data_IF_471522031322
#
_entry.id   IF_471522031322
#
_cell.length_a   1.000
_cell.length_b   1.000
_cell.length_c   1.000
_cell.angle_alpha   90.00
_cell.angle_beta   90.00
_cell.angle_gamma   90.00
#
_symmetry.space_group_name_H-M   'P 1'
#
loop_
_entity.id
_entity.type
_entity.pdbx_description
1 polymer ?
#
# COMPACT_ATOMS: atom_id res chain seq x y z
N UNK A 1 19.08 24.60 -8.71
CA UNK A 1 18.34 22.97 -8.63
C UNK A 1 17.82 22.28 -9.31
N UNK A 2 17.67 21.67 -10.10
CA UNK A 2 16.45 20.55 -10.35
C UNK A 2 15.32 19.99 -9.63
N UNK A 3 14.01 20.31 -9.72
CA UNK A 3 13.45 19.97 -8.81
C UNK A 3 12.96 18.47 -9.09
N UNK A 4 12.95 17.73 -7.83
CA UNK A 4 13.05 16.22 -8.07
C UNK A 4 11.81 15.63 -7.51
N UNK A 5 11.28 16.91 -6.88
CA UNK A 5 9.68 16.38 -5.72
C UNK A 5 10.42 15.92 -4.29
N UNK A 6 9.62 15.14 -3.28
CA UNK A 6 9.97 15.38 -2.24
C UNK A 6 10.70 14.54 -1.82
N UNK A 7 11.42 13.71 -2.19
CA UNK A 7 12.55 12.92 -2.27
C UNK A 7 13.46 12.24 -2.84
N UNK A 8 13.54 12.70 -4.15
CA UNK A 8 14.44 12.91 -5.14
C UNK A 8 15.81 11.41 -5.65
N UNK A 9 16.30 11.89 -6.55
CA UNK A 9 17.63 10.67 -6.92
C UNK A 9 18.97 10.22 -5.40
N UNK A 10 18.89 9.58 -5.32
CA UNK A 10 20.14 8.87 -4.65
C UNK A 10 19.52 8.98 -2.85
N UNK A 11 17.84 8.91 -2.85
CA UNK A 11 17.35 9.00 -1.63
C UNK A 11 17.01 7.48 -1.28
N UNK A 12 17.29 7.20 0.27
CA UNK A 12 16.84 5.63 0.53
C UNK A 12 15.29 5.53 -0.22
N UNK A 13 14.76 6.27 -0.06
CA UNK A 13 13.35 6.61 -0.47
C UNK A 13 12.94 5.93 -2.10
N UNK A 14 13.64 6.27 -2.72
CA UNK A 14 13.57 5.83 -4.37
C UNK A 14 14.95 4.67 -4.49
N UNK A 15 15.54 4.28 -4.10
CA UNK A 15 16.06 3.27 -3.57
C UNK A 15 15.23 1.72 -3.52
N UNK A 16 14.56 1.97 -2.30
CA UNK A 16 13.56 1.41 -2.15
C UNK A 16 11.71 1.32 -3.08
N UNK A 17 11.18 2.28 -3.38
CA UNK A 17 10.01 2.85 -4.26
C UNK A 17 10.51 2.23 -5.53
N UNK A 18 11.76 2.02 -6.22
CA UNK A 18 12.64 2.00 -7.71
C UNK A 18 12.70 0.88 -7.60
N UNK A 19 12.48 0.02 -7.03
CA UNK A 19 13.03 -1.71 -6.92
C UNK A 19 11.69 -2.71 -7.50
N UNK A 20 12.26 -3.13 -8.57
CA UNK A 20 11.10 -4.32 -9.15
C UNK A 20 10.60 -4.91 -8.19
N UNK A 21 10.56 -5.21 -6.84
CA UNK A 21 10.07 -6.09 -5.83
C UNK A 21 8.98 -4.87 -5.28
N UNK A 22 9.16 -3.59 -5.31
CA UNK A 22 8.18 -2.89 -4.97
C UNK A 22 7.31 -2.26 -5.86
N UNK A 23 7.45 -1.75 -6.94
CA UNK A 23 6.74 -2.19 -8.00
C UNK A 23 5.65 -3.51 -8.45
N UNK A 24 5.99 -4.57 -7.98
CA UNK A 24 5.27 -5.87 -8.59
C UNK A 24 4.26 -5.82 -6.89
N UNK A 25 4.86 -5.74 -5.67
CA UNK A 25 3.84 -6.07 -4.79
C UNK A 25 3.54 -4.99 -3.77
N UNK A 26 3.39 -3.50 -4.01
CA UNK A 26 3.24 -2.68 -3.29
C UNK A 26 1.76 -2.33 -3.04
N UNK A 27 0.83 -2.73 -4.49
CA UNK A 27 -0.56 -2.46 -4.12
C UNK A 27 -0.95 -3.51 -2.60
N UNK A 28 -0.25 -4.54 -2.89
CA UNK A 28 -0.41 -6.04 -2.19
C UNK A 28 -0.48 -5.70 -0.63
N UNK A 29 0.64 -5.15 -0.39
CA UNK A 29 1.15 -5.20 1.01
C UNK A 29 0.96 -4.00 1.33
N UNK A 30 0.43 -2.74 0.56
CA UNK A 30 -0.45 -1.31 0.57
C UNK A 30 -1.52 -1.85 1.38
N UNK A 31 -2.30 -2.55 0.69
CA UNK A 31 -3.77 -3.13 0.79
C UNK A 31 -3.68 -3.50 2.07
N UNK A 32 -3.06 -4.25 2.48
CA UNK A 32 -2.60 -5.77 3.99
C UNK A 32 -2.90 -4.48 5.06
N UNK A 33 -1.93 -3.27 5.02
CA UNK A 33 -1.36 -2.87 6.32
C UNK A 33 -2.56 -1.27 6.70
N UNK A 34 -2.97 -1.01 5.02
CA UNK A 34 -4.27 -0.36 5.13
C UNK A 34 -5.61 -0.89 5.69
N UNK A 35 -6.18 -2.00 5.31
CA UNK A 35 -7.00 -3.09 5.67
C UNK A 35 -7.37 -3.41 7.54
N UNK A 36 -5.85 -3.59 8.00
CA UNK A 36 -5.93 -3.58 9.44
C UNK A 36 -6.18 -2.46 10.23
N UNK A 37 -5.98 -1.01 9.59
CA UNK A 37 -6.09 -0.18 10.43
C UNK A 37 -7.94 0.19 10.26
N UNK A 38 -8.07 -0.05 11.20
CA UNK A 38 -9.76 0.34 11.64
C UNK A 38 -10.70 1.37 10.57
N UNK A 39 -9.97 2.24 11.06
CA UNK A 39 -10.34 4.21 10.20
C UNK A 39 -10.95 3.92 9.07
N UNK A 40 -9.25 3.29 8.49
CA UNK A 40 -9.30 3.03 6.74
C UNK A 40 -10.10 1.88 6.19
N UNK A 41 -10.40 0.86 6.92
CA UNK A 41 -11.29 0.18 6.42
C UNK A 41 -12.37 0.58 6.69
N UNK A 42 -13.00 1.20 7.95
CA UNK A 42 -14.47 1.78 7.82
C UNK A 42 -14.52 2.72 6.34
N UNK A 43 -13.69 3.41 5.85
CA UNK A 43 -13.98 4.75 5.09
C UNK A 43 -13.87 3.74 3.42
N UNK A 44 -13.17 2.57 3.50
CA UNK A 44 -13.55 1.80 2.43
C UNK A 44 -14.93 1.19 2.62
N UNK A 45 -15.58 0.38 3.51
CA UNK A 45 -16.18 -0.23 4.08
C UNK A 45 -17.65 0.99 3.64
N UNK A 46 -17.74 2.06 4.12
CA UNK A 46 -18.99 3.33 3.90
C UNK A 46 -18.92 3.94 2.42
N UNK A 47 -17.76 3.99 1.97
CA UNK A 47 -17.50 5.48 1.35
C UNK A 47 -16.97 4.67 -0.08
N UNK A 48 -16.18 3.77 -0.11
CA UNK A 48 -15.29 3.59 -1.48
C UNK A 48 -16.28 3.03 -2.51
N UNK A 49 -16.36 3.94 -3.62
CA UNK A 49 -17.01 3.37 -4.77
C UNK A 49 -17.69 1.64 -4.92
N UNK A 50 -16.27 1.00 -4.86
CA UNK A 50 -16.79 -0.60 -5.18
C UNK A 50 -17.30 -1.10 -4.09
N UNK A 51 -17.43 -0.64 -2.69
CA UNK A 51 -18.34 -0.64 -2.07
C UNK A 51 -19.49 -0.58 -2.22
N UNK A 52 -19.90 0.29 -2.64
CA UNK A 52 -21.52 1.61 -2.90
C UNK A 52 -21.88 0.42 -3.85
N UNK A 53 -21.19 0.39 -4.97
CA UNK A 53 -21.29 -0.39 -6.33
C UNK A 53 -21.69 -2.32 -5.54
N UNK A 54 -20.95 -2.20 -4.51
CA UNK A 54 -21.64 -3.50 -4.27
C UNK A 54 -22.44 -3.89 -3.59
N UNK A 55 -22.82 -2.89 -2.91
CA UNK A 55 -24.51 -2.78 -2.38
C UNK A 55 -25.54 -2.53 -3.01
N UNK A 56 -25.21 -1.65 -4.14
CA UNK A 56 -25.72 -1.80 -5.32
C UNK A 56 -26.53 -3.22 -6.18
N UNK A 57 -25.62 -3.54 -6.00
CA UNK A 57 -25.14 -5.18 -7.15
C UNK A 57 -24.85 -5.01 -7.90
N UNK A 58 -24.00 -3.72 -8.56
CA UNK A 58 -23.60 -3.40 -10.01
C UNK A 58 -21.89 -3.45 -9.97
N UNK A 59 -21.39 -4.13 -9.31
CA UNK A 59 -20.22 -4.17 -8.77
C UNK A 59 -19.82 -5.23 -9.35
N UNK A 60 -18.72 -4.75 -10.52
CA UNK A 60 -17.92 -5.53 -11.62
C UNK A 60 -16.42 -6.00 -11.33
N UNK A 61 -15.62 -7.22 -11.86
CA UNK A 61 -14.46 -7.43 -10.99
C UNK A 61 -13.06 -6.07 -11.89
N UNK A 62 -13.66 -5.50 -13.42
CA UNK A 62 -13.46 -4.72 -13.77
C UNK A 62 -12.83 -3.34 -13.40
N UNK A 63 -14.46 -2.87 -12.27
CA UNK A 63 -14.09 -2.05 -11.19
C UNK A 63 -13.43 -2.12 -10.13
N UNK A 64 -13.29 -2.99 -9.59
CA UNK A 64 -11.96 -3.58 -8.81
C UNK A 64 -10.59 -3.51 -9.91
N UNK A 65 -10.72 -3.71 -10.67
CA UNK A 65 -9.06 -3.64 -11.51
C UNK A 65 -9.05 -2.09 -11.49
N UNK A 66 -9.94 -1.26 -11.91
CA UNK A 66 -9.56 0.32 -12.35
C UNK A 66 -9.49 1.15 -11.36
N UNK A 67 -10.33 0.32 -9.73
CA UNK A 67 -9.91 0.88 -8.55
C UNK A 67 -8.62 0.90 -7.89
N UNK A 68 -8.02 -0.62 -8.56
CA UNK A 68 -6.52 -1.19 -8.21
C UNK A 68 -5.51 -0.06 -9.02
N UNK A 69 -5.71 0.26 -9.98
CA UNK A 69 -5.17 0.63 -11.27
C UNK A 69 -4.75 2.23 -10.64
N UNK A 70 -6.03 2.96 -10.44
CA UNK A 70 -5.97 4.31 -10.04
C UNK A 70 -5.51 4.51 -8.47
N UNK A 71 -5.31 3.10 -7.38
CA UNK A 71 -4.25 3.95 -6.86
C UNK A 71 -2.62 3.94 -6.64
N UNK A 72 -2.77 2.72 -7.65
CA UNK A 72 -0.90 3.16 -7.99
C UNK A 72 -0.67 3.98 -9.17
N UNK A 73 -1.54 4.76 -10.19
CA UNK A 73 -1.25 5.71 -10.99
C UNK A 73 -1.41 6.98 -9.74
N UNK A 74 -1.88 7.53 -9.03
CA UNK A 74 -2.23 8.66 -7.97
C UNK A 74 -0.49 8.25 -7.45
N UNK A 75 0.11 7.17 -7.07
CA UNK A 75 0.93 7.63 -6.04
C UNK A 75 2.06 7.65 -6.98
N UNK A 76 2.72 7.53 -7.70
CA UNK A 76 3.76 7.84 -8.54
C UNK A 76 3.80 9.21 -8.93
N UNK A 77 3.30 10.56 -9.61
CA UNK A 77 3.41 11.52 -9.57
C UNK A 77 4.09 11.85 -8.18
N UNK A 78 3.30 11.49 -7.62
CA UNK A 78 3.82 12.07 -5.65
C UNK A 78 4.72 11.78 -5.39
N UNK A 79 5.54 10.62 -5.69
CA UNK A 79 6.68 10.33 -5.06
C UNK A 79 7.93 10.58 -5.94
N UNK A 80 7.50 10.30 -7.24
CA UNK A 80 8.79 10.91 -8.34
C UNK A 80 8.67 11.72 -9.23
N UNK A 81 7.26 12.59 -9.45
CA UNK A 81 7.50 13.54 -10.06
C UNK A 81 8.13 15.13 -8.97
N UNK A 82 7.81 16.16 -10.09
CA UNK A 82 8.35 17.39 -9.10
C UNK A 82 7.36 17.68 -7.76
N UNK A 83 7.99 19.10 -7.91
CA UNK A 83 7.44 19.49 -6.07
C UNK A 83 5.76 19.72 -6.39
N UNK A 84 5.64 20.47 -7.36
CA UNK A 84 4.39 21.05 -8.00
C UNK A 84 3.29 19.98 -8.32
N UNK A 85 3.42 19.35 -9.08
CA UNK A 85 3.04 17.82 -9.20
C UNK A 85 2.72 17.04 -8.19
N UNK A 86 3.39 16.87 -7.41
CA UNK A 86 3.30 16.26 -5.78
C UNK A 86 2.45 16.95 -5.24
N UNK A 87 1.95 18.39 -4.95
CA UNK A 87 1.36 19.25 -4.22
C UNK A 87 0.15 19.16 -4.91
N UNK A 88 0.47 19.49 -6.48
CA UNK A 88 -1.44 18.58 -7.06
C UNK A 88 -1.87 18.07 -6.95
N UNK A 89 -1.31 16.62 -6.75
CA UNK A 89 -1.65 15.23 -6.44
C UNK A 89 -2.38 15.12 -5.44
N UNK A 90 -1.91 15.85 -3.94
CA UNK A 90 -2.41 16.01 -2.88
C UNK A 90 -3.72 16.47 -2.38
N UNK A 91 -3.64 17.74 -3.33
CA UNK A 91 -5.06 18.75 -3.15
C UNK A 91 -6.11 17.65 -3.87
N UNK A 92 -5.77 17.10 -5.27
CA UNK A 92 -6.23 16.00 -5.76
C UNK A 92 -7.06 15.21 -4.89
N UNK A 93 -6.41 14.41 -3.99
CA UNK A 93 -6.59 13.44 -3.18
C UNK A 93 -7.17 13.79 -1.95
N UNK A 94 -6.69 14.87 -1.18
CA UNK A 94 -7.75 15.65 -0.25
C UNK A 94 -9.08 16.26 -0.50
N UNK A 95 -9.45 16.51 -1.90
CA UNK A 95 -10.53 16.85 -2.25
C UNK A 95 -11.41 15.39 -2.22
N UNK A 96 -11.04 14.11 -2.85
CA UNK A 96 -11.71 13.15 -2.81
C UNK A 96 -11.87 12.72 -1.48
N UNK A 97 -10.93 12.68 -0.36
CA UNK A 97 -10.90 12.16 0.86
C UNK A 97 -11.60 12.82 2.04
N UNK A 98 -12.23 14.55 1.66
CA UNK A 98 -13.60 15.27 2.01
C UNK A 98 -14.58 15.02 2.11
N UNK A 99 -14.74 13.48 1.68
CA UNK A 99 -15.87 13.16 1.63
C UNK A 99 -16.18 11.60 2.21
N UNK A 100 -15.34 11.49 2.76
CA UNK A 100 -14.90 10.19 3.10
C UNK A 100 -14.48 10.62 4.90
N UNK A 101 -16.00 10.21 5.59
CA UNK A 101 -16.08 10.44 6.86
C UNK A 101 -17.35 9.62 6.96
N UNK A 102 -17.54 9.23 8.59
CA UNK A 102 -18.47 8.38 9.20
C UNK A 102 -18.34 8.43 10.47
N UNK A 103 -19.75 8.04 11.22
CA UNK A 103 -19.74 8.30 13.09
C UNK A 103 -19.06 6.80 13.51
N UNK A 104 -19.04 6.03 12.38
CA UNK A 104 -18.44 4.64 13.47
C UNK A 104 -17.47 3.71 13.08
N UNK A 105 -16.49 4.00 13.35
CA UNK A 105 -15.33 2.84 12.51
C UNK A 105 -15.70 1.91 12.60
N UNK A 106 -16.34 0.68 14.13
CA UNK A 106 -16.56 -0.70 14.29
C UNK A 106 -17.77 -0.60 15.07
N UNK A 107 -18.49 -1.55 14.33
CA UNK A 107 -19.72 -1.81 14.78
C UNK A 107 -19.98 -2.66 16.07
N UNK A 108 -18.53 -3.49 16.36
CA UNK A 108 -18.83 -4.04 17.83
C UNK A 108 -17.67 -3.05 18.88
N UNK A 109 -17.36 -2.25 18.81
CA UNK A 109 -16.52 -1.10 19.70
C UNK A 109 -16.93 0.01 19.20
N UNK A 110 -18.34 0.71 19.26
CA UNK A 110 -18.63 1.94 19.28
C UNK A 110 -18.06 2.94 19.73
N UNK A 111 -17.17 2.39 20.85
CA UNK A 111 -16.35 3.56 21.86
C UNK A 111 -15.07 4.05 21.20
N UNK A 112 -14.61 3.86 19.59
CA UNK A 112 -13.60 3.89 18.65
C UNK A 112 -14.09 5.58 18.37
N UNK A 113 -15.57 5.40 18.54
CA UNK A 113 -16.39 6.93 17.74
C UNK A 113 -16.34 6.75 15.98
N UNK A 114 -15.89 7.65 15.35
CA UNK A 114 -16.25 8.03 13.91
C UNK A 114 -14.81 8.15 13.56
N UNK A 115 -14.55 8.50 12.44
CA UNK A 115 -13.52 9.03 11.68
C UNK A 115 -13.92 9.77 10.11
N UNK A 116 -12.50 10.45 10.09
CA UNK A 116 -12.80 11.44 8.83
C UNK A 116 -11.47 10.91 8.15
N UNK A 117 -11.59 10.68 7.13
CA UNK A 117 -10.28 10.66 5.86
C UNK A 117 -9.20 11.63 5.62
N UNK A 118 -9.79 12.98 6.54
CA UNK A 118 -8.72 14.44 6.05
C UNK A 118 -8.57 14.71 7.43
N UNK A 119 -8.48 14.01 8.41
CA UNK A 119 -7.97 14.02 10.13
C UNK A 119 -6.66 13.99 10.63
N UNK A 120 -6.24 14.72 10.74
CA UNK A 120 -4.63 14.32 10.47
C UNK A 120 -3.91 13.33 11.31
N UNK A 121 -4.72 12.18 12.13
CA UNK A 121 -4.34 11.22 12.47
C UNK A 121 -4.62 10.17 10.96
N UNK A 122 -5.42 10.18 10.60
CA UNK A 122 -6.25 9.44 9.54
C UNK A 122 -5.62 9.29 8.53
N UNK A 123 -4.89 11.02 7.89
CA UNK A 123 -3.69 11.29 7.53
C UNK A 123 -2.48 10.70 7.08
N UNK A 124 -2.15 11.27 8.10
CA UNK A 124 -0.92 10.39 8.90
C UNK A 124 -1.00 8.40 8.76
N UNK A 125 -1.77 8.34 9.17
CA UNK A 125 -1.74 6.85 9.13
C UNK A 125 -1.83 6.03 8.03
N UNK A 126 -2.95 6.96 6.89
CA UNK A 126 -2.66 6.44 5.22
C UNK A 126 -1.46 6.74 4.50
N UNK A 127 -0.40 7.43 4.78
CA UNK A 127 0.63 7.75 4.80
C UNK A 127 1.80 6.80 4.76
N UNK A 128 1.72 6.46 6.69
CA UNK A 128 2.47 5.45 7.23
C UNK A 128 2.15 3.87 6.60
N UNK A 129 0.67 3.67 6.68
CA UNK A 129 0.62 1.95 6.04
C UNK A 129 1.04 1.90 4.70
N UNK A 130 1.19 2.91 3.77
CA UNK A 130 1.77 3.25 2.47
C UNK A 130 3.19 2.75 2.39
N UNK A 131 3.87 3.75 2.95
CA UNK A 131 5.78 3.92 3.09
C UNK A 131 6.26 2.92 3.93
N UNK A 132 5.89 2.71 5.21
CA UNK A 132 6.51 1.55 5.57
C UNK A 132 6.53 0.21 5.18
N UNK A 133 4.95 -0.42 4.78
CA UNK A 133 5.09 -2.00 3.91
C UNK A 133 5.91 -2.17 2.56
N UNK A 134 6.23 -1.13 1.83
CA UNK A 134 7.14 -0.66 1.01
C UNK A 134 8.38 -0.89 1.59
N UNK A 135 8.87 -0.51 2.40
CA UNK A 135 9.95 -0.71 2.89
C UNK A 135 10.49 -1.91 3.31
N UNK A 136 9.38 -2.70 3.97
CA UNK A 136 9.33 -4.25 4.71
C UNK A 136 8.97 -5.31 3.27
N UNK A 137 8.58 -5.14 2.07
CA UNK A 137 8.50 -6.03 0.64
C UNK A 137 9.65 -6.00 0.10
N UNK A 138 10.38 -4.83 -0.08
CA UNK A 138 11.94 -4.68 -0.37
C UNK A 138 12.45 -5.69 0.33
N UNK A 139 13.02 -5.33 1.63
CA UNK A 139 13.14 -6.34 2.57
C UNK A 139 12.99 -8.20 3.02
N UNK A 140 12.12 -7.68 2.24
CA UNK A 140 11.81 -9.91 1.96
C UNK A 140 11.53 -10.52 0.83
N UNK A 141 11.79 -9.21 -0.27
CA UNK A 141 11.64 -9.77 -1.62
C UNK A 141 12.50 -9.49 -2.54
N UNK A 142 13.90 -7.79 -2.17
CA UNK A 142 14.48 -7.60 -2.90
C UNK A 142 15.41 -8.55 -3.20
N UNK A 143 16.07 -8.77 -4.57
CA UNK A 143 17.09 -9.06 -5.21
C UNK A 143 18.02 -8.37 -5.63
N UNK A 144 19.36 -7.85 -4.74
CA UNK A 144 20.19 -6.87 -4.99
C UNK A 144 21.68 -7.39 -4.53
N UNK A 145 22.01 -6.70 -5.43
CA UNK A 145 23.97 -6.66 -5.29
C UNK A 145 24.06 -8.46 -5.41
N UNK A 146 23.08 -9.26 -6.29
CA UNK A 146 23.51 -10.59 -6.56
C UNK A 146 23.03 -11.25 -5.09
N UNK A 147 22.00 -10.70 -4.42
CA UNK A 147 22.17 -11.65 -2.58
C UNK A 147 20.77 -12.02 -2.89
N UNK A 148 20.73 -12.46 -1.77
CA UNK A 148 18.96 -12.98 -1.32
C UNK A 148 18.36 -11.80 -0.94
N UNK A 149 17.08 -11.75 -0.53
CA UNK A 149 16.46 -10.44 0.14
C UNK A 149 17.02 -10.14 1.36
N UNK A 150 17.25 -9.26 2.20
CA UNK A 150 17.58 -9.04 3.65
C UNK A 150 16.86 -8.13 3.97
N UNK A 151 17.08 -8.10 5.29
CA UNK A 151 16.58 -6.86 5.93
C UNK A 151 17.99 -5.45 5.72
N UNK A 152 17.53 -4.04 5.42
CA UNK A 152 18.43 -2.67 5.59
C UNK A 152 19.15 -2.53 6.96
N UNK A 153 20.15 -2.17 7.13
CA UNK A 153 20.75 -1.50 8.17
C UNK A 153 20.03 -0.80 8.67
N UNK A 154 20.34 -0.49 9.94
CA UNK A 154 19.27 0.11 11.22
C UNK A 154 19.56 1.46 10.43
N UNK A 155 20.69 1.90 10.57
CA UNK A 155 20.77 3.82 9.82
C UNK A 155 20.16 3.68 8.40
N UNK A 156 20.77 3.00 7.63
CA UNK A 156 19.38 3.11 6.19
C UNK A 156 17.82 2.95 6.70
N UNK A 157 17.42 2.30 7.46
CA UNK A 157 15.73 2.47 7.55
C UNK A 157 15.69 3.53 8.30
N UNK A 158 16.10 4.00 9.28
CA UNK A 158 16.15 5.10 10.02
C UNK A 158 16.31 6.70 8.66
N UNK A 159 16.64 6.41 7.41
CA UNK A 159 16.79 7.52 6.60
C UNK A 159 16.00 7.24 5.77
N UNK A 160 15.36 6.06 5.72
CA UNK A 160 14.08 6.06 4.53
C UNK A 160 12.82 6.41 5.32
N UNK A 161 12.98 6.30 6.60
CA UNK A 161 11.52 7.03 7.75
C UNK A 161 11.98 8.29 7.30
N UNK A 162 13.18 8.93 7.64
CA UNK A 162 12.87 10.39 7.80
C UNK A 162 12.34 11.26 6.55
N UNK A 163 12.96 10.29 5.41
CA UNK A 163 12.74 10.90 4.21
C UNK A 163 11.32 10.71 3.28
N UNK A 164 10.87 9.21 4.06
CA UNK A 164 9.19 8.84 4.14
C UNK A 164 8.83 10.39 5.55
N UNK A 165 9.27 10.87 6.09
CA UNK A 165 8.13 11.94 6.90
C UNK A 165 8.11 13.38 5.69
N UNK A 166 8.88 13.22 4.58
CA UNK A 166 8.51 14.52 3.65
C UNK A 166 6.76 14.35 3.24
N UNK A 167 6.93 12.83 2.73
CA UNK A 167 5.68 12.46 1.85
C UNK A 167 4.65 13.03 3.40
N UNK A 168 4.55 12.12 4.79
CA UNK A 168 3.83 12.42 5.27
C UNK A 168 3.23 13.99 5.36
N UNK A 169 4.08 14.82 5.83
CA UNK A 169 4.34 16.34 5.80
C UNK A 169 3.57 17.15 4.59
N UNK A 170 3.85 16.83 3.41
CA UNK A 170 3.07 17.14 2.41
C UNK A 170 1.20 16.46 2.08
N UNK A 171 1.02 15.93 2.96
CA UNK A 171 -0.33 15.82 3.53
C UNK A 171 -0.81 16.54 4.41
N UNK A 172 -0.19 17.53 5.52
CA UNK A 172 -0.28 18.60 6.22
C UNK A 172 -0.01 17.92 7.10
N UNK A 173 0.09 17.01 7.71
CA UNK A 173 0.67 16.34 9.24
C UNK A 173 1.49 17.39 10.21
N UNK A 174 1.26 17.79 11.72
CA UNK A 174 2.31 18.81 11.96
C UNK A 174 3.24 17.88 12.48
N UNK A 175 4.63 18.53 12.39
CA UNK A 175 5.68 17.85 12.60
C UNK A 175 5.80 17.13 13.46
N UNK A 176 5.38 17.81 14.56
CA UNK A 176 5.78 16.60 15.98
C UNK A 176 4.52 15.29 16.19
N UNK A 177 3.37 14.91 15.25
CA UNK A 177 3.29 14.16 15.06
C UNK A 177 4.26 12.91 14.01
N UNK A 178 4.77 13.48 13.34
CA UNK A 178 5.04 12.81 12.33
C UNK A 178 6.37 11.99 12.75
N UNK A 179 6.69 10.63 12.54
CA UNK A 179 7.86 9.71 13.00
C UNK A 179 9.27 10.03 12.02
N UNK A 180 10.14 10.22 12.03
CA UNK A 180 11.31 10.40 11.38
C UNK A 180 12.51 9.45 11.37
N UNK A 181 12.05 8.68 12.57
CA UNK A 181 12.90 6.94 12.55
C UNK A 181 12.25 5.82 12.69
N UNK A 182 12.26 4.60 12.88
CA UNK A 182 11.74 3.32 12.90
C UNK A 182 11.46 3.09 14.49
N UNK A 183 12.27 3.72 15.30
CA UNK A 183 11.98 3.98 16.65
C UNK A 183 10.53 4.38 17.09
N UNK A 184 10.37 5.82 16.41
CA UNK A 184 9.56 6.57 16.57
C UNK A 184 8.04 5.73 16.29
N UNK A 185 8.36 5.33 14.62
CA UNK A 185 7.15 4.33 14.28
C UNK A 185 6.71 3.89 14.88
N UNK A 186 7.98 2.69 15.76
CA UNK A 186 7.41 1.83 16.64
C UNK A 186 6.58 1.95 17.92
N UNK A 187 7.09 3.25 18.34
CA UNK A 187 6.00 4.04 19.93
C UNK A 187 4.83 4.46 19.08
N UNK A 188 4.79 4.80 17.70
CA UNK A 188 3.48 5.22 16.73
C UNK A 188 2.01 3.61 17.16
N UNK A 189 3.13 3.07 16.16
CA UNK A 189 2.33 1.71 16.31
C UNK A 189 1.70 0.94 18.05
N UNK A 190 2.81 1.68 18.76
CA UNK A 190 1.75 0.87 20.27
C UNK A 190 0.93 1.82 20.63
N UNK A 191 0.80 3.45 20.65
CA UNK A 191 -0.27 4.04 21.06
C UNK A 191 -1.23 3.56 20.76
N UNK A 192 -1.25 3.55 18.96
CA UNK A 192 -2.55 3.38 18.75
C UNK A 192 -3.02 1.70 18.37
N UNK A 193 -2.48 1.21 18.40
CA UNK A 193 -2.75 -0.41 19.06
C UNK A 193 -3.89 -0.77 18.85
N UNK A 194 -4.50 -0.51 19.31
CA UNK A 194 -6.49 -0.59 19.56
C UNK A 194 -6.78 -0.44 18.03
N UNK A 195 -6.16 0.61 17.50
CA UNK A 195 -6.69 0.72 16.10
C UNK A 195 -6.18 -0.52 14.49
N UNK A 196 -5.18 -1.23 15.53
CA UNK A 196 -4.82 -2.25 14.63
C UNK A 196 -5.37 -3.79 14.88
N UNK A 197 -6.05 -3.58 15.88
CA UNK A 197 -6.35 -5.26 16.26
C UNK A 197 -7.36 -5.69 15.76
N UNK A 198 -7.41 -7.20 15.18
CA UNK A 198 -8.08 -7.50 14.53
C UNK A 198 -9.61 -7.64 15.16
N UNK A 199 -10.68 -7.52 14.51
CA UNK A 199 -12.06 -6.93 15.07
C UNK A 199 -13.12 -8.07 14.30
N UNK A 200 -14.07 -9.39 14.69
CA UNK A 200 -14.55 -9.59 13.55
C UNK A 200 -16.02 -9.31 12.91
N UNK A 201 -16.18 -7.96 13.67
CA UNK A 201 -17.12 -6.98 13.38
C UNK A 201 -16.55 -5.90 12.30
N UNK A 202 -15.55 -5.49 11.78
CA UNK A 202 -15.02 -4.60 11.70
C UNK A 202 -15.73 -4.28 9.99
N UNK A 203 -15.91 -5.19 9.28
CA UNK A 203 -16.26 -5.69 8.10
C UNK A 203 -18.18 -5.62 7.91
N UNK A 204 -18.46 -5.38 8.96
CA UNK A 204 -20.19 -5.36 9.09
C UNK A 204 -20.48 -4.19 8.59
N UNK A 205 -21.47 -3.68 7.83
CA UNK A 205 -22.42 -2.42 7.28
C UNK A 205 -22.62 -1.91 8.51
N UNK A 206 -22.83 -0.84 9.42
CA UNK A 206 -23.72 -0.34 10.10
C UNK A 206 -25.10 -0.60 9.92
N UNK A 207 -25.39 -0.45 8.83
CA UNK A 207 -27.10 0.23 8.81
C UNK A 207 -27.84 -1.30 8.23
N UNK A 208 -27.17 -2.46 7.90
CA UNK A 208 -27.58 -3.83 7.49
C UNK A 208 -27.04 -5.02 8.56
N UNK A 209 -25.56 -4.80 8.99
CA UNK A 209 -24.86 -5.85 9.41
C UNK A 209 -24.41 -7.04 8.99
N UNK A 210 -24.50 -6.84 7.25
CA UNK A 210 -24.06 -7.66 5.96
C UNK A 210 -22.16 -7.47 6.35
N UNK A 211 -21.43 -8.46 6.18
CA UNK A 211 -20.06 -8.70 5.28
C UNK A 211 -20.51 -7.94 4.03
N UNK A 212 -19.53 -6.53 4.11
CA UNK A 212 -19.61 -5.78 3.04
C UNK A 212 -18.39 -6.50 2.22
N UNK A 213 -17.50 -7.55 2.11
CA UNK A 213 -16.30 -8.24 1.14
C UNK A 213 -17.36 -9.14 0.91
N UNK A 214 -18.59 -9.63 1.75
CA UNK A 214 -19.70 -10.72 1.18
C UNK A 214 -20.37 -10.14 0.10
N UNK A 215 -21.04 -9.16 0.28
CA UNK A 215 -21.96 -8.03 -0.75
C UNK A 215 -21.30 -8.07 -1.99
N UNK A 216 -19.77 -7.25 -1.96
CA UNK A 216 -19.17 -7.23 -3.26
C UNK A 216 -18.72 -8.21 -3.83
N UNK A 217 -18.58 -9.78 -3.12
CA UNK A 217 -18.41 -10.80 -3.67
C UNK A 217 -19.20 -11.63 -4.23
N UNK A 218 -20.39 -11.03 -3.72
CA UNK A 218 -21.71 -11.98 -4.76
C UNK A 218 -22.18 -10.79 -6.01
N UNK A 219 -21.83 -9.63 -5.69
CA UNK A 219 -22.08 -8.60 -6.83
C UNK A 219 -21.12 -8.76 -8.14
N UNK A 220 -20.02 -9.30 -7.92
CA UNK A 220 -18.81 -9.20 -8.77
C UNK A 220 -19.16 -10.65 -9.05
N UNK A 221 -19.24 -11.61 -8.73
CA UNK A 221 -19.71 -13.11 -9.36
C UNK A 221 -20.76 -13.10 -10.29
N UNK A 222 -22.27 -12.64 -9.34
CA UNK A 222 -23.15 -12.44 -10.47
C UNK A 222 -22.96 -11.42 -11.78
N UNK A 223 -22.07 -10.30 -11.63
CA UNK A 223 -21.90 -9.79 -12.76
C UNK A 223 -20.69 -10.16 -14.03
N UNK A 224 -20.40 -11.16 -13.42
CA UNK A 224 -19.56 -11.78 -14.29
C UNK A 224 -19.74 -11.98 -15.75
N UNK A 225 -18.55 -11.24 -16.72
CA UNK A 225 -18.42 -11.48 -17.55
C UNK A 225 -17.61 -12.18 -18.48
N UNK A 226 -17.18 -13.05 -19.53
CA UNK A 226 -15.84 -13.65 -19.93
C UNK A 226 -14.80 -12.19 -20.71
N UNK A 227 -15.17 -11.88 -20.69
CA UNK A 227 -14.09 -10.72 -21.21
C UNK A 227 -13.77 -9.79 -20.48
N UNK A 228 -14.10 -10.38 -19.06
CA UNK A 228 -12.93 -9.83 -18.09
C UNK A 228 -11.74 -10.82 -16.90
N UNK A 229 -11.83 -11.90 -17.97
CA UNK A 229 -10.69 -12.82 -17.55
C UNK A 229 -9.94 -12.45 -18.09
N UNK A 230 -9.45 -11.57 -19.12
CA UNK A 230 -8.15 -11.13 -20.01
C UNK A 230 -7.59 -10.31 -18.71
N UNK A 231 -8.06 -9.18 -17.73
CA UNK A 231 -8.02 -8.39 -17.03
C UNK A 231 -7.47 -8.62 -15.82
N UNK A 232 -8.61 -9.69 -15.08
CA UNK A 232 -8.27 -10.37 -13.91
C UNK A 232 -7.66 -11.23 -13.41
N UNK A 233 -7.82 -12.42 -14.41
CA UNK A 233 -6.61 -13.29 -14.25
C UNK A 233 -5.31 -13.16 -13.30
N UNK A 234 -4.19 -12.20 -14.43
CA UNK A 234 -2.91 -12.19 -13.56
C UNK A 234 -3.10 -11.92 -12.63
N UNK A 235 -4.44 -10.84 -12.14
CA UNK A 235 -4.19 -10.28 -10.50
C UNK A 235 -5.09 -11.40 -9.98
N UNK A 236 -5.94 -12.17 -10.12
CA UNK A 236 -6.22 -13.45 -8.93
C UNK A 236 -4.90 -14.23 -9.07
N UNK A 237 -4.44 -14.80 -9.99
CA UNK A 237 -3.24 -15.58 -9.95
C UNK A 237 -2.04 -14.82 -9.03
N UNK A 238 -1.76 -13.50 -9.05
CA UNK A 238 -0.75 -13.20 -8.34
C UNK A 238 -1.94 -12.77 -6.81
N UNK A 239 -2.77 -12.46 -6.76
CA UNK A 239 -3.98 -12.20 -5.21
C UNK A 239 -3.58 -13.54 -4.45
N UNK A 240 -3.61 -14.75 -5.12
CA UNK A 240 -3.98 -16.38 -4.74
C UNK A 240 -2.33 -16.85 -4.36
N UNK A 241 -1.47 -16.60 -5.31
CA UNK A 241 0.09 -16.98 -4.94
C UNK A 241 0.22 -15.90 -4.08
N UNK A 242 0.13 -14.60 -3.70
CA UNK A 242 1.21 -14.01 -2.88
C UNK A 242 0.39 -13.32 -1.73
N UNK A 243 -1.24 -13.50 -1.50
CA UNK A 243 -1.59 -13.33 -0.50
C UNK A 243 -0.35 -13.91 0.71
N UNK A 244 -0.70 -15.30 0.87
CA UNK A 244 -0.37 -15.57 2.12
C UNK A 244 1.39 -15.44 2.00
N UNK A 245 2.14 -15.34 1.60
CA UNK A 245 3.87 -14.84 1.02
C UNK A 245 3.82 -13.68 1.66
N UNK A 246 2.87 -12.41 0.57
CA UNK A 246 3.00 -10.83 1.37
C UNK A 246 3.10 -10.81 2.67
N UNK A 247 1.73 -12.34 2.98
CA UNK A 247 1.47 -11.39 5.03
C UNK A 247 2.95 -12.03 5.66
N UNK A 248 3.63 -13.42 4.65
CA UNK A 248 5.27 -13.22 5.56
C UNK A 248 6.25 -12.34 5.57
N UNK A 249 6.14 -11.11 5.07
CA UNK A 249 6.71 -10.05 4.94
C UNK A 249 6.34 -9.12 6.03
N UNK A 250 5.29 -8.93 6.57
CA UNK A 250 5.07 -8.48 7.47
C UNK A 250 5.30 -8.43 9.03
N UNK A 251 4.86 -7.89 9.78
CA UNK A 251 5.37 -8.46 11.64
C UNK A 251 4.20 -9.73 12.12
N UNK A 252 4.62 -9.92 13.55
CA UNK A 252 3.80 -11.15 13.69
C UNK A 252 2.51 -10.58 14.02
N UNK A 253 2.65 -9.32 14.83
CA UNK A 253 1.48 -8.54 15.34
C UNK A 253 0.46 -8.00 13.92
N UNK A 254 0.98 -7.56 13.47
CA UNK A 254 0.09 -7.03 11.74
C UNK A 254 -0.35 -8.79 11.11
N UNK A 255 0.24 -9.77 11.20
CA UNK A 255 -0.72 -10.65 10.75
C UNK A 255 -1.45 -10.74 11.54
N UNK A 256 -1.41 -11.19 12.89
CA UNK A 256 -2.30 -11.06 13.95
C UNK A 256 -3.90 -10.37 13.65
N UNK A 257 -3.57 -9.19 13.50
CA UNK A 257 -4.40 -8.49 13.11
C UNK A 257 -5.19 -8.45 11.81
N UNK A 258 -4.27 -9.13 11.02
CA UNK A 258 -5.34 -9.89 9.77
C UNK A 258 -5.81 -10.90 10.06
N UNK A 259 -6.54 -11.37 11.59
CA UNK A 259 -6.80 -12.70 11.61
C UNK A 259 -6.33 -13.98 11.37
N UNK A 260 -5.03 -14.01 11.15
CA UNK A 260 -4.31 -14.96 10.85
C UNK A 260 -3.85 -15.69 12.70
N UNK A 261 -4.03 -16.89 12.22
CA UNK A 261 -3.90 -17.86 13.39
C UNK A 261 -2.36 -17.88 13.46
N UNK A 262 -1.85 -18.51 14.59
CA UNK A 262 -0.31 -18.64 14.85
C UNK A 262 0.50 -19.65 13.96
N UNK A 263 -0.31 -20.87 13.07
CA UNK A 263 -0.44 -21.83 12.33
C UNK A 263 0.22 -20.78 10.70
N UNK A 264 -1.30 -20.30 10.53
CA UNK A 264 -1.56 -19.69 9.20
C UNK A 264 0.17 -18.90 9.00
N UNK A 265 0.10 -18.10 10.08
CA UNK A 265 1.18 -17.01 10.46
C UNK A 265 2.92 -17.75 10.39
N UNK A 266 3.13 -18.66 10.54
CA UNK A 266 4.26 -19.62 10.57
C UNK A 266 4.31 -19.98 9.51
N UNK A 267 3.21 -20.89 8.56
CA UNK A 267 2.96 -21.12 7.10
C UNK A 267 3.13 -19.77 5.71
N UNK A 268 3.02 -18.73 5.83
CA UNK A 268 3.11 -17.23 5.76
C UNK A 268 5.02 -16.61 5.48
N UNK A 269 5.17 -17.23 6.52
CA UNK A 269 6.84 -17.00 6.79
C UNK A 269 7.50 -18.16 5.93
N UNK A 270 6.67 -19.12 5.51
CA UNK A 270 7.76 -20.37 5.14
C UNK A 270 7.28 -20.09 3.63
N UNK A 271 6.20 -19.77 3.18
CA UNK A 271 5.64 -19.66 2.00
C UNK A 271 6.20 -18.47 1.33
N UNK A 272 6.63 -17.27 1.95
CA UNK A 272 7.54 -16.38 1.68
C UNK A 272 8.62 -16.58 1.06
N UNK A 273 9.42 -17.61 1.65
CA UNK A 273 10.85 -18.18 1.41
C UNK A 273 10.50 -19.36 0.16
N UNK A 274 9.76 -19.76 0.39
CA UNK A 274 9.27 -20.78 -0.76
C UNK A 274 9.16 -20.36 -2.06
N UNK A 275 8.54 -18.72 -2.27
CA UNK A 275 7.74 -18.18 -3.45
C UNK A 275 9.69 -17.43 -3.77
N UNK A 276 10.55 -17.35 -3.38
CA UNK A 276 11.86 -16.60 -3.53
C UNK A 276 12.16 -16.39 -5.36
N UNK A 277 12.07 -17.82 -5.85
CA UNK A 277 12.25 -18.06 -7.25
C UNK A 277 11.32 -17.42 -7.92
N UNK A 278 10.50 -17.20 -7.59
CA UNK A 278 9.70 -16.76 -8.61
C UNK A 278 9.14 -15.27 -8.73
N UNK A 279 9.84 -14.96 -7.23
CA UNK A 279 9.54 -13.79 -7.34
C UNK A 279 10.82 -13.10 -7.78
N UNK A 280 11.96 -14.00 -7.99
CA UNK A 280 13.47 -13.65 -8.78
C UNK A 280 12.87 -13.38 -10.09
N UNK A 281 12.08 -14.01 -10.24
CA UNK A 281 11.81 -14.38 -12.25
C UNK A 281 10.78 -13.27 -12.57
N UNK A 282 9.85 -12.88 -11.63
CA UNK A 282 9.09 -11.49 -11.36
C UNK A 282 10.01 -10.21 -11.27
N UNK A 283 11.15 -10.20 -11.36
CA UNK A 283 11.85 -9.12 -11.11
C UNK A 283 12.51 -8.65 -12.17
N UNK A 284 12.78 -9.86 -13.45
CA UNK A 284 13.21 -9.56 -14.02
C UNK A 284 12.47 -8.73 -15.62
N UNK A 285 13.33 -7.47 -16.07
CA UNK A 285 12.76 -6.63 -17.26
C UNK A 285 11.82 -7.10 -17.93
N UNK A 286 11.59 -7.75 -18.66
CA UNK A 286 10.38 -7.97 -19.55
C UNK A 286 8.94 -8.81 -18.67
N UNK A 287 9.29 -9.36 -17.68
CA UNK A 287 7.80 -9.21 -16.50
C UNK A 287 7.36 -7.93 -16.06
N UNK A 288 8.69 -7.96 -15.44
CA UNK A 288 8.58 -6.72 -14.48
C UNK A 288 7.87 -5.21 -15.21
N UNK A 289 8.46 -4.88 -16.51
CA UNK A 289 7.63 -3.93 -17.47
C UNK A 289 6.31 -4.38 -18.19
N UNK A 290 5.97 -5.70 -17.80
CA UNK A 290 4.54 -6.03 -18.25
C UNK A 290 3.78 -6.03 -17.03
N UNK A 291 3.87 -6.04 -15.85
CA UNK A 291 3.45 -5.70 -14.29
C UNK A 291 3.30 -3.95 -14.44
N UNK A 292 4.41 -3.01 -14.97
CA UNK A 292 4.31 -2.06 -14.49
C UNK A 292 3.12 -1.21 -15.60
N UNK A 293 3.16 -2.06 -17.07
CA UNK A 293 2.46 -1.06 -17.39
C UNK A 293 1.39 -1.40 -17.00
N UNK A 294 0.61 -2.67 -16.72
CA UNK A 294 -0.46 -2.92 -16.18
C UNK A 294 -1.13 -2.61 -14.74
N UNK A 295 -0.07 -1.93 -14.03
CA UNK A 295 -0.92 -1.34 -12.91
C UNK A 295 -0.70 0.10 -13.01
N UNK A 296 0.83 0.66 -13.42
CA UNK A 296 0.93 2.16 -13.52
C UNK A 296 0.74 2.97 -14.54
N UNK A 297 0.32 2.35 -15.74
CA UNK A 297 -0.06 2.99 -17.40
C UNK A 297 0.97 3.20 -17.94
N UNK A 298 0.97 3.85 -19.26
CA UNK A 298 2.02 4.35 -19.76
C UNK A 298 3.04 5.41 -18.97
N UNK A 299 2.48 6.33 -18.75
CA UNK A 299 2.90 7.53 -18.00
C UNK A 299 3.87 6.91 -16.67
N UNK A 300 3.44 6.13 -15.88
CA UNK A 300 3.95 5.98 -14.52
C UNK A 300 5.44 5.24 -15.13
N UNK A 301 4.97 4.36 -16.11
CA UNK A 301 6.93 3.20 -16.70
C UNK A 301 7.42 4.43 -17.24
N UNK A 302 7.36 5.49 -17.63
CA UNK A 302 8.30 6.37 -17.78
C UNK A 302 8.64 7.19 -17.15
N UNK A 303 7.89 7.10 -15.61
CA UNK A 303 8.34 8.51 -15.04
C UNK A 303 9.05 7.59 -13.96
N UNK A 304 8.69 6.07 -13.89
CA UNK A 304 9.79 5.26 -12.74
C UNK A 304 11.35 5.02 -14.17
N UNK A 305 10.88 4.79 -14.92
CA UNK A 305 12.22 4.46 -16.16
C UNK A 305 13.27 5.72 -15.99
N UNK A 306 12.69 6.99 -16.12
CA UNK A 306 13.39 8.04 -15.97
C UNK A 306 14.08 8.46 -14.57
N UNK A 307 13.15 8.37 -13.66
CA UNK A 307 13.63 8.21 -12.22
C UNK A 307 14.79 7.33 -11.88
N UNK A 308 14.93 6.10 -12.11
CA UNK A 308 15.73 5.34 -12.40
C UNK A 308 17.01 5.79 -12.65
N UNK A 309 16.98 6.15 -13.99
CA UNK A 309 18.15 6.72 -14.63
C UNK A 309 19.05 7.68 -13.87
N UNK A 310 17.53 8.37 -13.06
CA UNK A 310 18.55 9.98 -12.65
C UNK A 310 19.01 9.33 -10.90
N UNK A 311 18.42 8.27 -10.44
CA UNK A 311 18.83 7.70 -8.94
C UNK A 311 20.32 6.89 -9.18
N UNK A 312 20.60 6.56 -10.09
CA UNK A 312 21.54 5.82 -10.77
C UNK A 312 23.02 6.85 -10.82
N UNK A 313 22.65 7.88 -11.49
CA UNK A 313 23.60 8.76 -11.73
C UNK A 313 23.66 9.58 -10.61
N UNK A 314 22.75 9.67 -9.46
CA UNK A 314 23.29 9.98 -8.29
C UNK A 314 24.31 9.48 -7.50
N UNK A 315 23.99 7.82 -7.17
CA UNK A 315 24.54 7.22 -6.74
C UNK A 315 26.03 7.15 -6.90
N UNK A 316 26.01 7.03 -8.17
CA UNK A 316 27.96 7.06 -9.15
C UNK A 316 28.41 7.95 -8.17
N UNK A 317 27.68 9.46 -8.27
CA UNK A 317 28.43 10.59 -7.72
C UNK A 317 28.68 10.81 -6.69
N UNK A 318 28.17 9.78 -6.05
CA UNK A 318 28.23 9.89 -4.61
C UNK A 318 29.54 8.78 -4.06
N UNK A 319 29.66 7.65 -4.93
CA UNK A 319 30.77 7.18 -4.70
C UNK A 319 32.04 7.30 -5.44
N UNK A 320 32.36 8.24 -6.39
CA UNK A 320 33.02 8.95 -6.75
C UNK A 320 34.07 9.92 -5.49
#
# INVERSE_FOLDING_TARGET
MPDYGIFGPGSEVWEVLLHPATIVFHNSIQGFMQTIYKPIEAGIRDCDPISRKGRDGTLTFFDSFERLQRNAGMHAPMWLGDTATAEKMVKHLHNIHQRVAGDIIDVGEPELGGYAATDTREVMWAALTEMHPMLRVYEAFAFRDGKLPHRLPAAARDRFMGESARYVRLHGVPEDEIPTTMAQLALLYEKYDHLFRHSPTMKLIPETGEDFEEVMGKAMIKNFHFTQVRAILPLMIQAIMFNLPIAGALSGKARRAMGLSPAKGRLAILSRMAVLPIVWLMQQPPIERRFMRLMWGPDGVVLIESARVLHKQALAAQSS
#
